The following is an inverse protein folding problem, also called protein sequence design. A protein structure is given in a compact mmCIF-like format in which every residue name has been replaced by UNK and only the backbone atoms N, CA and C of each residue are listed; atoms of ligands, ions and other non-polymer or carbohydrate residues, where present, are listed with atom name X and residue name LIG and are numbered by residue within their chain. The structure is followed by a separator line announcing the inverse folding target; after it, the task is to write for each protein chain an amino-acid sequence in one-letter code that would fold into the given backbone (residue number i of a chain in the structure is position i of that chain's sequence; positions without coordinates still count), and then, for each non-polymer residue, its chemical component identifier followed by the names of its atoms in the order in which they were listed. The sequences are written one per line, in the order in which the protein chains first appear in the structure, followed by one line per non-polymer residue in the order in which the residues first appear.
data_IF_254463389968
#
_entry.id   IF_254463389968
#
_cell.length_a   1.000
_cell.length_b   1.000
_cell.length_c   1.000
_cell.angle_alpha   90.00
_cell.angle_beta   90.00
_cell.angle_gamma   90.00
#
_symmetry.space_group_name_H-M   'P 1'
#
loop_
_entity.id
_entity.type
_entity.pdbx_description
1 polymer ?
#
# COMPACT_ATOMS: atom_id res chain seq x y z
N UNK A 1 -17.53 -3.13 26.85
CA UNK A 1 -18.42 -3.86 25.75
C UNK A 1 -17.56 -5.24 25.64
N UNK A 2 -18.66 -5.84 25.86
CA UNK A 2 -18.40 -8.08 25.63
C UNK A 2 -17.76 -8.20 24.06
N UNK A 3 -16.31 -8.39 23.81
CA UNK A 3 -16.24 -8.65 22.87
C UNK A 3 -15.35 -10.05 22.98
N UNK A 4 -15.50 -10.70 23.83
CA UNK A 4 -15.05 -11.97 23.71
C UNK A 4 -15.56 -13.30 22.36
N UNK A 5 -16.85 -12.73 21.54
CA UNK A 5 -16.89 -13.33 20.30
C UNK A 5 -16.08 -13.12 19.42
N UNK A 6 -15.23 -11.98 19.29
CA UNK A 6 -14.14 -11.88 18.14
C UNK A 6 -13.37 -12.55 18.57
N UNK A 7 -12.85 -13.12 16.36
CA UNK A 7 -12.04 -14.40 16.41
C UNK A 7 -10.73 -13.41 15.69
N UNK A 8 -10.76 -12.14 15.17
CA UNK A 8 -10.06 -11.56 14.05
C UNK A 8 -10.74 -10.56 13.71
N UNK A 9 -9.45 -8.90 13.75
CA UNK A 9 -9.95 -7.82 13.68
C UNK A 9 -9.42 -7.23 12.25
N UNK A 10 -10.10 -7.08 11.75
CA UNK A 10 -9.31 -6.62 9.90
C UNK A 10 -9.60 -4.99 9.90
N UNK A 11 -8.65 -4.40 9.75
CA UNK A 11 -8.18 -3.44 9.55
C UNK A 11 -8.14 -2.77 7.77
N UNK A 12 -8.48 -1.71 7.23
CA UNK A 12 -8.17 -1.36 5.72
C UNK A 12 -8.63 0.26 6.06
N UNK A 13 -8.43 0.59 4.61
CA UNK A 13 -9.04 2.20 4.15
C UNK A 13 -7.26 3.26 4.36
N UNK A 14 -6.67 3.48 5.26
CA UNK A 14 -5.20 3.79 5.31
C UNK A 14 -4.44 2.66 5.89
N UNK A 15 -2.95 2.82 5.74
CA UNK A 15 -2.14 2.37 6.51
C UNK A 15 -2.16 2.05 7.80
N UNK A 16 -2.47 1.03 8.27
CA UNK A 16 -1.63 0.65 9.81
C UNK A 16 -0.67 0.74 10.21
N UNK A 17 -0.46 1.82 10.98
CA UNK A 17 1.02 2.01 11.85
C UNK A 17 1.14 0.79 12.69
N UNK A 18 2.49 0.81 12.57
CA UNK A 18 2.37 -0.64 13.79
C UNK A 18 2.69 -0.48 14.97
N UNK A 19 2.46 0.84 15.47
CA UNK A 19 2.22 0.58 16.76
C UNK A 19 0.67 0.26 17.37
N UNK A 20 0.19 0.97 16.52
CA UNK A 20 -1.73 1.02 16.72
C UNK A 20 -1.78 -0.21 16.76
N UNK A 21 -1.29 -1.16 15.67
CA UNK A 21 -1.58 -2.42 14.97
C UNK A 21 -1.32 -3.67 16.53
N UNK A 22 0.17 -3.12 16.62
CA UNK A 22 0.62 -4.03 18.10
C UNK A 22 -0.45 -3.82 19.23
N UNK A 23 -0.28 -2.40 19.61
CA UNK A 23 -1.75 -2.09 20.68
C UNK A 23 -2.74 -2.72 20.88
N UNK A 24 -3.38 -2.78 19.24
CA UNK A 24 -4.82 -3.60 18.98
C UNK A 24 -4.54 -5.14 19.33
N UNK A 25 -3.23 -5.66 19.05
CA UNK A 25 -3.28 -6.97 18.85
C UNK A 25 -2.94 -7.74 20.62
N UNK A 26 -2.19 -6.68 21.51
CA UNK A 26 -2.19 -7.12 22.80
C UNK A 26 -3.65 -6.37 23.31
N UNK A 27 -4.09 -5.98 23.01
CA UNK A 27 -5.79 -5.54 23.87
C UNK A 27 -6.34 -6.54 23.55
N UNK A 28 -6.49 -6.90 22.21
CA UNK A 28 -7.28 -8.03 22.19
C UNK A 28 -7.18 -9.22 22.38
N UNK A 29 -5.91 -9.73 22.07
CA UNK A 29 -5.34 -11.02 22.58
C UNK A 29 -5.86 -12.14 20.85
N UNK A 30 -5.76 -11.32 19.67
CA UNK A 30 -6.54 -12.09 18.78
C UNK A 30 -5.49 -11.34 17.39
N UNK A 31 -5.80 -12.11 16.16
CA UNK A 31 -4.85 -11.60 15.24
C UNK A 31 -5.54 -10.50 14.73
N UNK A 32 -4.46 -9.70 14.41
CA UNK A 32 -5.21 -8.05 13.79
C UNK A 32 -4.69 -8.67 12.40
N UNK A 33 -5.29 -8.19 11.33
CA UNK A 33 -4.85 -8.02 9.76
C UNK A 33 -5.13 -7.27 9.30
N UNK A 34 -4.27 -6.64 8.59
CA UNK A 34 -4.62 -5.34 7.49
C UNK A 34 -4.70 -5.71 5.90
N UNK A 35 -5.39 -5.12 5.30
CA UNK A 35 -5.91 -5.14 3.89
C UNK A 35 -5.47 -3.96 2.92
N UNK A 36 -4.91 -4.19 2.36
CA UNK A 36 -4.81 -3.48 0.99
C UNK A 36 -5.33 -3.50 -0.67
N UNK A 37 -6.32 -2.48 -0.34
CA UNK A 37 -7.65 -2.51 -1.62
C UNK A 37 -7.92 -1.48 -2.36
N UNK A 38 -8.29 -1.57 -3.16
CA UNK A 38 -9.00 -0.21 -3.86
C UNK A 38 -10.19 -0.33 -4.51
N UNK A 39 -11.32 0.85 -4.60
CA UNK A 39 -12.48 1.03 -4.84
C UNK A 39 -12.42 -0.09 -6.10
N UNK A 40 -11.69 0.27 -7.44
CA UNK A 40 -11.13 0.09 -8.76
C UNK A 40 -11.02 -1.35 -8.54
N UNK A 41 -10.34 -2.36 -7.84
CA UNK A 41 -10.56 -3.71 -7.33
C UNK A 41 -11.61 -4.23 -6.84
N UNK A 42 -12.19 -3.92 -6.51
CA UNK A 42 -13.32 -4.54 -5.76
C UNK A 42 -13.03 -5.54 -4.74
N UNK A 43 -11.82 -5.86 -4.24
CA UNK A 43 -11.35 -6.96 -3.37
C UNK A 43 -10.29 -6.43 -2.89
N UNK A 44 -9.15 -7.39 -2.09
CA UNK A 44 -7.77 -6.91 -1.33
C UNK A 44 -7.06 -7.31 -2.73
N UNK A 45 -6.13 -6.43 -2.89
CA UNK A 45 -4.97 -6.85 -3.43
C UNK A 45 -3.87 -7.41 -2.81
N UNK A 46 -3.97 -7.14 -1.81
CA UNK A 46 -2.98 -7.96 -0.53
C UNK A 46 -3.89 -8.18 0.35
N UNK A 47 -3.69 -9.09 1.53
CA UNK A 47 -4.11 -9.77 2.65
C UNK A 47 -3.67 -10.55 2.83
N UNK A 48 -3.52 -10.86 4.22
CA UNK A 48 -3.68 -12.37 5.61
C UNK A 48 -4.73 -13.45 4.94
N UNK A 49 -4.66 -14.10 3.99
CA UNK A 49 -5.70 -15.16 3.81
C UNK A 49 -5.85 -16.31 4.85
N UNK A 50 -6.50 -15.59 5.78
CA UNK A 50 -6.81 -16.42 7.04
C UNK A 50 -7.39 -18.42 6.87
N UNK A 51 -8.14 -17.82 5.36
CA UNK A 51 -9.10 -18.92 5.00
C UNK A 51 -8.06 -20.38 4.45
N UNK A 52 -7.04 -19.61 3.86
CA UNK A 52 -6.10 -20.55 3.34
C UNK A 52 -4.71 -20.99 4.51
N UNK A 53 -4.68 -20.09 5.75
CA UNK A 53 -3.78 -20.14 6.62
C UNK A 53 -3.27 -19.19 7.08
N UNK A 54 -3.20 -18.92 8.13
CA UNK A 54 -3.01 -17.50 9.13
C UNK A 54 -1.14 -17.12 8.50
N UNK A 55 -0.96 -16.41 7.70
CA UNK A 55 0.75 -15.96 7.82
C UNK A 55 1.09 -15.13 9.03
N UNK A 56 2.36 -14.74 9.30
CA UNK A 56 2.70 -14.32 10.59
C UNK A 56 2.76 -12.63 10.00
N UNK A 57 2.09 -12.18 11.01
CA UNK A 57 1.62 -10.90 10.72
C UNK A 57 2.60 -9.70 10.65
N UNK A 58 3.35 -8.86 9.86
CA UNK A 58 4.31 -7.95 9.98
C UNK A 58 3.60 -6.40 10.08
N UNK A 59 3.83 -5.87 11.25
CA UNK A 59 3.14 -4.67 11.59
C UNK A 59 3.59 -3.60 10.10
N UNK A 60 2.44 -3.09 9.67
CA UNK A 60 2.54 -2.00 8.39
C UNK A 60 2.42 -2.28 6.79
N UNK A 61 2.06 -3.91 7.23
CA UNK A 61 2.03 -4.97 5.60
C UNK A 61 0.74 -5.41 5.77
N UNK A 62 -0.04 -5.02 4.31
CA UNK A 62 -1.64 -5.70 4.19
C UNK A 62 -0.91 -7.09 3.46
N UNK A 63 -0.12 -7.93 4.49
CA UNK A 63 0.79 -9.26 3.86
C UNK A 63 1.26 -9.52 2.53
N UNK A 64 0.37 -10.52 1.61
CA UNK A 64 1.24 -10.98 0.47
C UNK A 64 -0.54 -10.52 -0.99
N UNK A 65 0.32 -10.07 -2.33
CA UNK A 65 -0.99 -10.12 -2.89
C UNK A 65 -1.79 -11.88 -2.93
N UNK A 66 -2.97 -11.54 -2.97
CA UNK A 66 -4.16 -11.94 -2.96
C UNK A 66 -4.05 -13.41 -4.04
N UNK A 67 -4.63 -14.65 -4.07
CA UNK A 67 -4.32 -15.63 -5.50
C UNK A 67 -5.52 -14.47 -6.43
N UNK A 68 -4.51 -14.44 -7.86
CA UNK A 68 -4.81 -13.99 -9.23
C UNK A 68 -4.58 -12.32 -9.20
N UNK A 69 -4.08 -11.46 -8.16
CA UNK A 69 -3.06 -10.19 -8.49
C UNK A 69 -1.24 -10.66 -8.39
N UNK A 70 -1.06 -10.23 -9.62
CA UNK A 70 0.73 -10.49 -10.18
C UNK A 70 1.07 -8.96 -9.88
N UNK A 71 1.11 -8.70 -8.37
CA UNK A 71 1.92 -7.55 -8.44
C UNK A 71 3.16 -7.32 -7.96
N UNK A 72 3.86 -5.85 -8.73
CA UNK A 72 5.52 -5.70 -9.24
C UNK A 72 5.50 -4.25 -8.90
N UNK A 73 6.77 -4.11 -8.50
CA UNK A 73 7.08 -2.53 -7.71
C UNK A 73 8.18 -2.06 -9.42
N UNK A 74 7.65 -1.00 -9.87
CA UNK A 74 8.25 -0.89 -11.02
C UNK A 74 8.70 0.64 -10.49
N UNK A 75 10.02 1.44 -11.44
CA UNK A 75 10.67 2.39 -11.53
C UNK A 75 9.95 3.06 -12.42
N UNK A 76 10.22 4.77 -12.26
CA UNK A 76 9.48 5.54 -13.22
C UNK A 76 9.48 5.04 -14.67
N UNK A 77 10.91 4.60 -14.96
CA UNK A 77 11.18 4.24 -16.30
C UNK A 77 10.54 2.68 -16.76
N UNK A 78 9.71 2.08 -15.75
CA UNK A 78 8.85 0.91 -15.86
C UNK A 78 9.82 -0.60 -15.81
N UNK A 79 11.24 -0.41 -14.97
CA UNK A 79 12.37 -1.37 -14.72
C UNK A 79 11.46 -2.04 -13.45
N UNK A 80 11.66 -3.27 -13.08
CA UNK A 80 11.24 -3.53 -12.06
C UNK A 80 12.41 -3.62 -10.93
N UNK A 81 11.99 -3.15 -9.41
CA UNK A 81 12.82 -2.56 -8.40
C UNK A 81 12.94 -4.10 -7.56
N UNK A 82 14.47 -4.25 -7.13
CA UNK A 82 14.54 -4.78 -6.26
C UNK A 82 13.12 -4.76 -4.80
N UNK A 83 14.36 -6.11 -4.23
CA UNK A 83 13.54 -6.11 -2.67
C UNK A 83 13.84 -4.76 -1.64
N UNK A 84 12.98 -4.46 -0.93
CA UNK A 84 13.35 -3.16 -0.54
C UNK A 84 13.23 -2.04 -0.78
N UNK A 85 13.19 -1.61 -2.32
CA UNK A 85 13.30 -0.62 -3.19
C UNK A 85 12.34 0.02 -3.09
N UNK A 86 11.84 1.37 -3.15
CA UNK A 86 10.53 2.04 -2.83
C UNK A 86 10.42 2.34 -4.49
N UNK A 87 9.10 1.89 -5.46
CA UNK A 87 8.68 1.94 -6.25
C UNK A 87 7.30 2.44 -6.61
N UNK A 88 6.62 2.31 -7.88
CA UNK A 88 4.91 2.14 -8.00
C UNK A 88 4.78 1.10 -7.92
N UNK A 89 3.27 0.81 -6.48
CA UNK A 89 2.95 -0.64 -6.68
C UNK A 89 2.00 -0.93 -7.89
N UNK A 90 2.20 -1.82 -8.51
CA UNK A 90 1.71 -2.20 -10.14
C UNK A 90 0.89 -3.67 -10.39
N UNK A 91 0.12 -3.77 -10.64
CA UNK A 91 -0.50 -5.16 -11.04
C UNK A 91 -0.47 -5.97 -12.40
N UNK A 92 0.22 -6.23 -13.07
CA UNK A 92 0.72 -6.53 -14.16
C UNK A 92 -1.18 -7.54 -14.91
N UNK A 93 -1.14 -7.31 -15.69
CA UNK A 93 -1.93 -7.99 -16.44
C UNK A 93 -2.11 -9.24 -16.89
N UNK A 94 -3.38 -9.70 -16.80
CA UNK A 94 -4.68 -9.62 -17.15
C UNK A 94 -5.03 -9.60 -15.50
N UNK A 95 -5.90 -8.25 -15.25
CA UNK A 95 -6.45 -7.74 -13.97
C UNK A 95 -7.41 -9.39 -13.50
N UNK A 96 -7.40 -9.32 -12.17
CA UNK A 96 -8.77 -11.19 -11.71
C UNK A 96 -10.12 -10.40 -11.87
N UNK A 97 -10.79 -11.23 -12.30
CA UNK A 97 -12.79 -10.74 -12.21
C UNK A 97 -12.75 -10.66 -11.12
N UNK A 98 -14.16 -9.63 -11.25
CA UNK A 98 -14.54 -8.61 -9.84
C UNK A 98 -13.14 -7.37 -10.36
N UNK A 99 -12.64 -6.94 -10.83
CA UNK A 99 -12.21 -5.72 -11.00
C UNK A 99 -13.06 -4.83 -11.98
N UNK A 100 -12.96 -3.71 -11.77
CA UNK A 100 -13.48 -1.95 -12.59
C UNK A 100 -13.18 -2.86 -13.93
N UNK A 101 -14.24 -2.68 -15.11
CA UNK A 101 -14.29 -2.78 -16.23
C UNK A 101 -14.13 -1.47 -17.33
N UNK A 102 -14.26 -0.42 -16.77
CA UNK A 102 -14.63 1.05 -17.67
C UNK A 102 -14.73 2.36 -16.27
N UNK A 103 -14.61 3.40 -16.98
CA UNK A 103 -15.25 4.59 -16.11
C UNK A 103 -16.75 4.65 -16.79
N UNK A 104 -17.79 5.27 -15.92
CA UNK A 104 -18.98 6.00 -16.74
C UNK A 104 -18.80 6.70 -17.93
N UNK A 105 -19.50 6.22 -18.93
CA UNK A 105 -19.32 7.38 -20.05
C UNK A 105 -18.02 7.53 -20.45
N UNK A 106 -16.65 7.15 -20.09
CA UNK A 106 -15.32 7.87 -20.11
C UNK A 106 -14.48 6.90 -20.27
N UNK A 107 -14.22 5.79 -21.34
CA UNK A 107 -13.08 5.03 -21.57
C UNK A 107 -11.72 5.63 -21.94
N UNK A 108 -11.72 6.74 -22.22
CA UNK A 108 -10.55 7.74 -22.45
C UNK A 108 -9.72 8.13 -21.41
N UNK A 109 -10.70 7.98 -20.14
CA UNK A 109 -10.01 8.86 -18.71
C UNK A 109 -9.98 7.47 -18.19
N UNK A 110 -10.32 6.40 -18.31
CA UNK A 110 -10.00 4.64 -17.65
C UNK A 110 -8.70 4.22 -18.42
N UNK A 111 -8.54 4.67 -19.57
CA UNK A 111 -7.28 4.07 -20.34
C UNK A 111 -5.96 4.95 -19.80
N UNK A 112 -6.37 6.64 -19.89
CA UNK A 112 -5.71 7.02 -19.36
C UNK A 112 -4.74 7.48 -18.01
N UNK A 113 -5.87 6.81 -16.81
CA UNK A 113 -5.60 7.10 -15.60
C UNK A 113 -4.72 5.89 -14.95
N UNK A 114 -5.43 4.51 -15.71
CA UNK A 114 -4.76 3.59 -14.91
C UNK A 114 -4.08 2.71 -15.28
N UNK A 115 -3.48 3.22 -17.21
CA UNK A 115 -3.04 2.01 -18.13
C UNK A 115 -1.57 2.73 -18.43
N UNK A 116 -1.49 4.35 -18.53
CA UNK A 116 -0.79 4.62 -19.41
C UNK A 116 0.73 4.72 -19.38
N UNK A 117 1.03 4.77 -17.43
CA UNK A 117 2.29 5.12 -17.21
C UNK A 117 3.31 3.94 -17.29
N UNK A 118 2.89 2.90 -17.34
CA UNK A 118 3.27 1.42 -17.44
C UNK A 118 2.90 0.52 -18.42
N UNK A 119 3.55 0.38 -19.40
CA UNK A 119 2.07 -0.91 -20.26
C UNK A 119 2.46 -2.18 -19.39
N UNK A 120 1.36 -2.66 -20.25
CA UNK A 120 0.93 -4.01 -19.73
C UNK A 120 0.97 -3.79 -18.04
N UNK A 121 0.49 -2.87 -17.47
CA UNK A 121 0.27 -2.90 -16.14
C UNK A 121 -0.90 -2.39 -15.56
N UNK A 122 -2.00 -2.64 -14.73
CA UNK A 122 -2.40 -1.43 -13.93
C UNK A 122 -1.75 -0.39 -12.93
N UNK A 123 -1.98 0.74 -12.87
CA UNK A 123 -1.23 1.75 -12.05
C UNK A 123 -2.46 2.14 -10.91
N UNK A 124 -1.86 1.41 -9.55
CA UNK A 124 -2.32 1.67 -8.39
C UNK A 124 -2.68 2.84 -7.99
N UNK A 125 -1.75 4.06 -8.47
CA UNK A 125 -1.80 5.04 -7.91
C UNK A 125 -1.09 5.27 -6.25
N UNK A 126 -0.35 4.05 -5.97
CA UNK A 126 0.66 3.46 -4.50
C UNK A 126 1.91 3.24 -4.63
N UNK A 127 2.61 4.28 -4.36
CA UNK A 127 4.16 3.27 -3.51
C UNK A 127 4.47 2.89 -2.57
N UNK A 128 5.35 1.98 -3.16
CA UNK A 128 5.61 1.34 -1.79
C UNK A 128 6.85 0.27 -2.21
N UNK A 129 6.98 -0.85 -1.47
CA UNK A 129 8.21 -1.83 -1.71
C UNK A 129 7.36 -3.60 -1.04
N UNK A 130 8.29 -4.20 -1.92
CA UNK A 130 8.58 -5.87 -1.49
C UNK A 130 9.52 -5.87 -0.37
N UNK A 131 9.35 -6.79 0.23
CA UNK A 131 10.35 -7.59 1.63
C UNK A 131 10.99 -8.72 0.57
N UNK A 132 12.21 -9.35 1.39
CA UNK A 132 12.97 -10.39 0.87
C UNK A 132 12.01 -11.98 1.17
N UNK A 133 10.61 -11.72 1.62
CA UNK A 133 9.96 -12.61 1.84
C UNK A 133 8.36 -12.39 1.41
N UNK A 134 8.71 -11.53 0.12
CA UNK A 134 7.44 -11.03 -0.10
C UNK A 134 5.87 -10.33 0.08
N UNK A 135 6.43 -9.87 1.61
CA UNK A 135 5.31 -9.00 2.00
C UNK A 135 5.49 -7.49 1.46
N UNK A 136 3.91 -7.18 1.15
CA UNK A 136 4.15 -5.47 0.73
C UNK A 136 4.01 -4.82 1.76
N UNK A 137 4.75 -3.57 1.41
CA UNK A 137 4.50 -2.20 2.44
C UNK A 137 4.07 -1.12 1.25
N UNK A 138 3.05 -0.83 1.40
CA UNK A 138 2.16 0.33 1.21
C UNK A 138 2.86 1.71 1.87
N UNK A 139 3.22 2.14 1.07
CA UNK A 139 4.11 3.25 1.89
C UNK A 139 3.49 4.88 1.57
N UNK A 140 2.85 4.90 0.60
CA UNK A 140 2.07 6.52 -0.14
C UNK A 140 1.57 6.50 -1.30
N UNK A 141 0.83 7.51 -1.39
CA UNK A 141 0.49 7.47 -3.00
C UNK A 141 1.51 8.10 -3.77
N UNK A 142 1.92 7.48 -5.09
CA UNK A 142 2.89 8.13 -6.08
C UNK A 142 2.71 9.75 -6.09
N UNK A 143 1.77 10.58 -5.83
CA UNK A 143 1.73 11.85 -6.09
C UNK A 143 2.20 12.45 -4.51
N UNK A 144 1.80 11.69 -3.75
CA UNK A 144 3.02 12.37 -2.30
C UNK A 144 4.35 11.72 -2.18
N UNK A 145 4.78 11.04 -2.64
CA UNK A 145 6.11 10.90 -2.78
C UNK A 145 7.38 12.21 -3.13
N UNK A 146 8.01 12.56 -1.96
CA UNK A 146 8.68 14.02 -2.29
C UNK A 146 9.98 13.45 -2.98
N UNK A 147 10.25 14.12 -4.32
CA UNK A 147 11.47 13.95 -5.08
C UNK A 147 12.67 15.14 -4.39
N UNK A 148 13.71 15.04 -3.68
CA UNK A 148 14.58 16.17 -3.08
C UNK A 148 15.83 15.26 -3.82
N UNK A 149 16.12 16.57 -4.95
CA UNK A 149 17.45 16.62 -5.23
C UNK A 149 17.92 14.57 -5.99
N UNK A 150 16.77 14.26 -6.67
CA UNK A 150 16.68 12.90 -7.32
C UNK A 150 16.81 11.64 -6.27
N UNK A 151 16.21 12.22 -5.04
CA UNK A 151 15.87 11.32 -3.86
C UNK A 151 14.83 10.86 -4.16
N UNK A 152 14.11 10.17 -3.54
CA UNK A 152 12.49 9.84 -3.44
C UNK A 152 11.89 9.44 -2.03
N UNK A 153 11.66 10.32 -1.51
CA UNK A 153 11.47 10.26 0.36
C UNK A 153 9.67 9.94 0.42
N UNK A 154 9.32 8.86 1.11
CA UNK A 154 8.14 8.72 1.69
C UNK A 154 7.57 9.42 2.30
N UNK A 155 6.52 9.91 2.52
CA UNK A 155 5.61 10.82 3.29
C UNK A 155 5.55 10.17 4.73
N UNK A 156 4.48 9.27 4.43
CA UNK A 156 4.51 7.96 5.53
C UNK A 156 5.62 7.32 6.19
N UNK A 157 6.78 7.13 5.36
CA UNK A 157 7.76 6.67 6.26
C UNK A 157 8.22 7.61 7.06
N UNK A 158 9.04 8.81 6.72
CA UNK A 158 8.86 9.98 7.61
C UNK A 158 7.75 10.30 8.70
N UNK A 159 6.73 9.97 8.39
CA UNK A 159 5.18 10.32 9.23
C UNK A 159 5.33 9.25 10.27
N UNK A 160 5.65 8.01 10.11
CA UNK A 160 6.33 7.15 10.79
C UNK A 160 7.54 7.13 11.92
N UNK A 161 8.72 7.63 11.24
CA UNK A 161 9.60 8.12 12.27
C UNK A 161 9.44 8.87 13.08
N UNK A 162 8.24 9.97 12.78
CA UNK A 162 8.26 11.57 13.63
C UNK A 162 7.16 10.42 14.72
N UNK A 163 6.22 9.73 14.52
CA UNK A 163 5.21 9.05 15.38
C UNK A 163 5.92 8.21 16.47
N UNK A 164 6.82 7.77 16.33
CA UNK A 164 7.35 7.07 17.67
C UNK A 164 7.73 8.13 18.63
N UNK A 165 7.79 9.17 18.50
CA UNK A 165 8.48 10.54 19.35
C UNK A 165 7.28 11.07 20.77
N UNK A 166 7.56 10.58 21.73
CA UNK A 166 6.39 10.28 22.79
C UNK A 166 5.63 11.48 23.47
N UNK A 167 5.98 12.69 22.62
CA UNK A 167 5.49 14.07 22.30
C UNK A 167 4.53 14.29 20.78
N UNK A 168 4.33 13.68 20.29
CA UNK A 168 4.24 13.39 18.65
C UNK A 168 2.71 12.48 18.94
N UNK A 169 1.18 13.06 19.42
CA UNK A 169 0.12 12.59 18.78
C UNK A 169 0.16 12.28 17.48
N UNK A 170 0.65 13.38 16.41
CA UNK A 170 -0.28 13.08 14.73
C UNK A 170 1.08 13.81 14.09
N UNK A 171 1.61 13.70 12.82
CA UNK A 171 1.99 14.51 12.06
C UNK A 171 1.42 14.24 10.91
N UNK A 172 1.76 15.20 10.13
CA UNK A 172 1.68 15.41 8.33
C UNK A 172 2.82 15.76 7.27
N UNK A 173 3.37 14.95 6.55
CA UNK A 173 4.44 15.08 6.16
C UNK A 173 4.16 15.59 4.48
N UNK A 174 4.35 17.01 4.08
CA UNK A 174 4.03 17.24 2.91
C UNK A 174 5.33 17.48 2.36
N UNK A 175 5.58 17.37 0.63
CA UNK A 175 6.60 18.24 -0.13
C UNK A 175 5.97 19.89 -0.31
N UNK A 176 7.22 20.56 -0.42
CA UNK A 176 6.89 21.51 -0.46
C UNK A 176 7.95 22.39 -1.99
N UNK A 177 7.40 23.05 -3.40
CA UNK A 177 8.61 23.20 -3.92
C UNK A 177 9.81 24.00 -4.44
N UNK A 178 10.40 23.35 -4.57
CA UNK A 178 12.12 24.16 -4.57
C UNK A 178 12.54 24.09 -5.40
N UNK A 179 12.89 25.51 -6.13
CA UNK A 179 13.56 25.35 -7.74
C UNK A 179 14.56 24.64 -7.92
N UNK A 180 15.70 24.42 -6.51
CA UNK A 180 16.78 23.79 -6.89
C UNK A 180 16.74 22.37 -6.70
N UNK A 181 15.88 21.68 -5.71
CA UNK A 181 15.61 20.37 -5.63
C UNK A 181 14.90 19.91 -5.94
N UNK A 182 13.57 20.53 -6.70
CA UNK A 182 12.62 20.00 -6.79
C UNK A 182 11.25 19.86 -5.95
N UNK A 183 11.31 19.61 -5.03
CA UNK A 183 10.69 19.27 -3.76
C UNK A 183 11.73 19.91 -2.27
#
# INVERSE_FOLDING_TARGET
YDVSCLRTLFLAGERCDPETLNWAHEILQLPVIDHWWQTETGWSICANCAGLGLLPVKAGSPTLPVPGYRLEVLAPDGTPRAHGELGALTIALPLPPGTFTTLWNNEERFLKSYFTSYPGHYETGDAGYVDEDGYVFVMARTDDVINVAGHRLSTGAIEEALATHPDVAECAVVGVHDELKGQ
#
